data_IF_007315678839
#
_entry.id   IF_007315678839
#
_cell.length_a   1.000
_cell.length_b   1.000
_cell.length_c   1.000
_cell.angle_alpha   90.00
_cell.angle_beta   90.00
_cell.angle_gamma   90.00
#
_symmetry.space_group_name_H-M   'P 1'
#
loop_
_entity.id
_entity.type
_entity.pdbx_description
1 polymer ?
2 water ?
#
# COMPACT_ATOMS: atom_id res chain seq x y z
N UNK A 21 -35.15 28.28 22.65
CA UNK A 21 -34.71 27.87 21.27
C UNK A 21 -33.19 27.60 21.25
N UNK A 22 -32.69 27.17 20.08
CA UNK A 22 -31.25 26.86 19.86
C UNK A 22 -30.46 28.17 19.89
N UNK A 23 -30.87 29.10 19.03
CA UNK A 23 -30.25 30.45 19.01
C UNK A 23 -30.16 31.02 20.44
N UNK A 24 -31.27 31.02 21.16
CA UNK A 24 -31.36 31.72 22.47
C UNK A 24 -30.53 30.99 23.51
N UNK A 25 -30.48 29.66 23.44
CA UNK A 25 -29.64 28.90 24.41
C UNK A 25 -28.17 29.32 24.17
N UNK A 26 -27.83 29.61 22.91
CA UNK A 26 -26.42 29.92 22.51
C UNK A 26 -26.08 31.34 22.96
N UNK A 27 -26.87 32.31 22.51
CA UNK A 27 -26.78 33.71 23.02
C UNK A 27 -26.69 33.74 24.55
N UNK A 28 -27.48 32.91 25.23
CA UNK A 28 -27.49 32.80 26.71
C UNK A 28 -26.21 32.20 27.28
N UNK A 29 -25.32 31.64 26.46
CA UNK A 29 -24.33 30.66 26.97
C UNK A 29 -23.06 31.37 27.44
N UNK A 30 -22.42 30.85 28.46
CA UNK A 30 -21.08 31.31 28.90
C UNK A 30 -20.12 31.28 27.67
N UNK A 31 -19.07 32.10 27.70
CA UNK A 31 -18.11 32.16 26.57
C UNK A 31 -17.14 30.98 26.66
N UNK A 32 -16.42 30.68 25.56
CA UNK A 32 -15.62 29.47 25.53
C UNK A 32 -14.53 29.48 26.59
N UNK A 33 -14.17 28.31 27.09
CA UNK A 33 -13.07 28.20 28.01
C UNK A 33 -11.76 28.40 27.31
N UNK A 34 -11.25 29.61 27.37
CA UNK A 34 -9.94 29.90 26.77
C UNK A 34 -8.81 29.80 27.79
N UNK A 35 -8.99 29.00 28.83
CA UNK A 35 -7.84 28.55 29.67
C UNK A 35 -7.29 27.24 29.11
N UNK A 36 -8.15 26.23 29.02
CA UNK A 36 -7.71 24.87 28.57
C UNK A 36 -7.50 24.88 27.04
N UNK A 37 -8.33 25.61 26.30
CA UNK A 37 -8.14 25.93 24.87
C UNK A 37 -7.38 27.24 24.65
N UNK A 38 -6.56 27.29 23.61
CA UNK A 38 -5.93 28.53 23.12
C UNK A 38 -6.98 29.42 22.44
N UNK A 39 -6.95 30.73 22.73
CA UNK A 39 -7.84 31.70 22.06
C UNK A 39 -7.11 32.16 20.81
N UNK A 40 -7.63 31.84 19.64
CA UNK A 40 -6.95 32.10 18.34
C UNK A 40 -7.44 33.45 17.83
N UNK A 41 -8.35 34.11 18.55
CA UNK A 41 -8.80 35.48 18.19
C UNK A 41 -9.50 35.43 16.87
N UNK A 42 -10.31 34.38 16.69
CA UNK A 42 -10.92 34.22 15.36
C UNK A 42 -12.11 35.17 15.34
N UNK A 43 -12.17 36.14 14.42
CA UNK A 43 -13.22 37.15 14.50
C UNK A 43 -14.64 36.61 14.43
N UNK A 44 -14.83 35.44 13.79
CA UNK A 44 -16.19 34.97 13.51
C UNK A 44 -16.60 33.90 14.51
N UNK A 45 -15.74 33.58 15.45
CA UNK A 45 -16.08 32.61 16.52
C UNK A 45 -17.26 33.06 17.38
N UNK A 46 -17.35 34.32 17.87
CA UNK A 46 -18.42 34.65 18.82
C UNK A 46 -19.67 35.14 18.07
N UNK A 47 -19.66 35.04 16.74
CA UNK A 47 -20.84 35.37 15.91
C UNK A 47 -21.51 34.11 15.35
N UNK A 48 -22.81 34.15 15.05
CA UNK A 48 -23.46 33.09 14.28
C UNK A 48 -23.10 33.18 12.78
N UNK A 49 -23.81 32.41 11.94
CA UNK A 49 -23.46 32.21 10.53
C UNK A 49 -23.73 33.52 9.81
N UNK A 50 -22.74 34.06 9.10
CA UNK A 50 -22.91 35.34 8.38
C UNK A 50 -22.36 35.19 6.99
N UNK A 51 -22.55 33.99 6.42
CA UNK A 51 -21.88 33.62 5.16
C UNK A 51 -22.52 34.30 3.99
N UNK A 52 -23.66 34.96 4.22
CA UNK A 52 -24.28 35.79 3.16
C UNK A 52 -23.43 37.05 2.87
N UNK A 53 -22.49 37.45 3.74
CA UNK A 53 -21.63 38.64 3.47
C UNK A 53 -20.27 38.19 2.96
N UNK A 54 -19.56 39.07 2.26
CA UNK A 54 -18.19 38.84 1.74
C UNK A 54 -17.18 38.83 2.89
N UNK A 55 -17.24 37.82 3.76
CA UNK A 55 -16.35 37.73 4.93
C UNK A 55 -14.88 37.56 4.58
N UNK A 56 -14.05 37.72 5.59
CA UNK A 56 -12.59 37.57 5.47
C UNK A 56 -12.29 36.09 5.69
N UNK A 57 -11.86 35.44 4.61
CA UNK A 57 -11.65 33.97 4.62
C UNK A 57 -10.30 33.67 5.23
N UNK A 58 -10.20 32.56 5.93
CA UNK A 58 -8.89 32.09 6.40
C UNK A 58 -8.48 30.89 5.53
N UNK A 59 -7.18 30.61 5.37
CA UNK A 59 -6.10 31.43 5.94
C UNK A 59 -5.93 32.74 5.18
N UNK A 60 -5.38 33.72 5.90
CA UNK A 60 -4.92 35.01 5.32
C UNK A 60 -3.52 34.74 4.80
N UNK A 61 -3.22 35.09 3.57
CA UNK A 61 -1.84 34.90 3.09
C UNK A 61 -1.60 33.51 2.56
N UNK A 62 -0.33 33.18 2.42
CA UNK A 62 0.20 32.21 1.42
C UNK A 62 0.25 30.80 1.98
N UNK A 63 0.34 30.66 3.30
CA UNK A 63 0.54 29.39 3.99
C UNK A 63 -0.79 28.65 4.17
N UNK A 64 -0.71 27.51 4.83
CA UNK A 64 -1.91 26.70 5.10
C UNK A 64 -2.36 26.97 6.51
N UNK A 65 -3.63 26.77 6.75
CA UNK A 65 -4.18 26.70 8.10
C UNK A 65 -3.72 25.42 8.76
N UNK A 66 -3.25 25.52 9.99
CA UNK A 66 -2.62 24.37 10.66
C UNK A 66 -3.59 23.19 10.85
N UNK A 67 -4.78 23.42 11.39
CA UNK A 67 -5.63 22.36 11.98
C UNK A 67 -7.05 22.85 12.11
N UNK A 68 -7.94 22.22 11.35
CA UNK A 68 -9.40 22.31 11.54
C UNK A 68 -9.90 21.00 12.13
N UNK A 69 -10.68 21.08 13.22
CA UNK A 69 -11.37 19.95 13.88
C UNK A 69 -12.82 20.02 13.47
N UNK A 70 -13.24 19.15 12.56
CA UNK A 70 -14.62 19.16 12.04
C UNK A 70 -15.53 18.52 13.08
N UNK A 71 -16.59 19.26 13.46
CA UNK A 71 -17.49 18.96 14.62
C UNK A 71 -16.71 19.02 15.94
N UNK A 72 -15.57 19.68 15.95
CA UNK A 72 -14.79 19.82 17.18
C UNK A 72 -15.51 20.78 18.18
N UNK A 73 -15.18 20.65 19.46
CA UNK A 73 -15.74 21.45 20.58
C UNK A 73 -14.59 22.01 21.44
N UNK A 74 -13.35 21.86 20.96
CA UNK A 74 -12.14 22.08 21.74
C UNK A 74 -11.90 20.93 22.66
N UNK A 75 -10.93 21.08 23.52
CA UNK A 75 -10.38 19.95 24.27
C UNK A 75 -11.38 19.53 25.34
N UNK A 76 -12.09 18.42 25.13
CA UNK A 76 -13.16 17.91 26.04
C UNK A 76 -12.69 16.68 26.80
N UNK A 77 -12.64 16.76 28.13
CA UNK A 77 -12.34 15.61 29.00
C UNK A 77 -13.64 15.10 29.61
N UNK A 78 -13.81 13.78 29.63
CA UNK A 78 -15.04 13.13 30.11
C UNK A 78 -14.71 11.68 30.44
N UNK A 79 -14.97 11.31 31.70
CA UNK A 79 -14.74 9.95 32.25
C UNK A 79 -13.27 9.57 32.03
N UNK A 80 -12.34 10.54 32.13
CA UNK A 80 -10.89 10.30 32.04
C UNK A 80 -10.42 10.21 30.59
N UNK A 81 -11.33 10.30 29.63
CA UNK A 81 -11.02 10.21 28.17
C UNK A 81 -10.94 11.60 27.56
N UNK A 82 -10.06 11.77 26.59
CA UNK A 82 -9.91 13.06 25.87
C UNK A 82 -10.39 12.93 24.43
N UNK A 83 -11.16 13.94 24.08
CA UNK A 83 -11.48 14.25 22.69
C UNK A 83 -11.15 15.73 22.40
N UNK A 84 -10.90 16.06 21.13
CA UNK A 84 -10.70 17.43 20.66
C UNK A 84 -9.33 18.00 20.92
N UNK A 85 -9.20 19.27 20.59
CA UNK A 85 -7.88 19.94 20.46
C UNK A 85 -7.95 21.39 20.95
N UNK A 86 -6.96 21.78 21.75
CA UNK A 86 -6.91 23.13 22.34
C UNK A 86 -6.49 24.18 21.31
N UNK A 87 -5.78 23.81 20.24
CA UNK A 87 -5.29 24.87 19.31
C UNK A 87 -5.91 24.76 17.91
N UNK A 88 -6.90 23.92 17.67
CA UNK A 88 -7.55 23.87 16.34
C UNK A 88 -8.62 24.94 16.21
N UNK A 89 -8.90 25.37 15.00
CA UNK A 89 -10.25 25.87 14.64
C UNK A 89 -11.22 24.70 14.68
N UNK A 90 -12.46 25.01 15.04
CA UNK A 90 -13.50 23.99 15.25
C UNK A 90 -14.66 24.33 14.34
N UNK A 91 -14.97 23.45 13.38
CA UNK A 91 -16.15 23.67 12.55
C UNK A 91 -17.30 23.06 13.32
N UNK A 92 -18.39 23.80 13.46
CA UNK A 92 -19.59 23.27 14.14
C UNK A 92 -20.81 24.09 13.73
N UNK A 93 -21.98 23.52 14.04
CA UNK A 93 -23.24 24.23 13.73
C UNK A 93 -23.25 25.54 14.56
N UNK A 94 -23.85 26.59 14.03
CA UNK A 94 -23.69 27.99 14.58
C UNK A 94 -24.07 28.10 16.06
N UNK A 95 -25.11 27.37 16.53
CA UNK A 95 -25.59 27.47 17.93
C UNK A 95 -25.05 26.32 18.74
N UNK A 96 -24.20 25.48 18.15
CA UNK A 96 -23.74 24.29 18.87
C UNK A 96 -22.94 24.75 20.09
N UNK A 97 -23.03 23.97 21.16
CA UNK A 97 -22.28 24.20 22.41
C UNK A 97 -21.58 22.92 22.88
N UNK A 98 -20.58 23.06 23.73
CA UNK A 98 -19.82 21.90 24.29
C UNK A 98 -20.85 20.89 24.82
N UNK A 99 -20.62 19.59 24.63
CA UNK A 99 -21.63 18.52 24.78
C UNK A 99 -21.49 17.83 26.13
N UNK A 100 -20.28 17.82 26.68
CA UNK A 100 -19.98 16.99 27.85
C UNK A 100 -18.71 17.51 28.49
N UNK A 101 -18.38 16.95 29.64
CA UNK A 101 -17.26 17.40 30.48
C UNK A 101 -17.62 18.70 31.19
N UNK A 102 -16.68 19.23 31.97
CA UNK A 102 -16.94 20.39 32.87
C UNK A 102 -17.43 21.58 32.06
N UNK A 103 -17.05 21.71 30.79
CA UNK A 103 -17.39 22.89 29.94
C UNK A 103 -18.75 22.71 29.26
N UNK A 104 -19.49 21.70 29.62
CA UNK A 104 -20.71 21.42 28.93
C UNK A 104 -21.57 22.66 28.96
N UNK A 105 -22.13 23.02 27.83
CA UNK A 105 -22.98 24.18 27.79
C UNK A 105 -22.29 25.50 27.47
N UNK A 106 -21.00 25.61 27.68
CA UNK A 106 -20.26 26.78 27.18
C UNK A 106 -20.28 26.87 25.67
N UNK A 107 -19.76 28.01 25.18
CA UNK A 107 -19.64 28.22 23.73
C UNK A 107 -18.38 27.49 23.26
N UNK A 108 -18.33 27.27 21.95
CA UNK A 108 -17.19 26.48 21.37
C UNK A 108 -16.03 27.40 21.02
N UNK A 109 -14.81 27.11 21.49
CA UNK A 109 -13.64 27.90 21.09
C UNK A 109 -13.34 27.88 19.61
N UNK A 110 -12.93 29.02 19.08
CA UNK A 110 -12.29 29.13 17.75
C UNK A 110 -13.25 28.54 16.72
N UNK A 111 -14.53 28.85 16.87
CA UNK A 111 -15.62 28.10 16.21
C UNK A 111 -15.89 28.71 14.86
N UNK A 112 -15.78 27.92 13.79
CA UNK A 112 -16.18 28.33 12.41
C UNK A 112 -17.54 27.75 12.15
N UNK A 113 -18.57 28.56 11.85
CA UNK A 113 -19.92 28.03 11.87
C UNK A 113 -20.45 27.57 10.52
N UNK A 114 -21.34 26.56 10.61
CA UNK A 114 -22.15 26.20 9.42
C UNK A 114 -23.61 26.39 9.83
N UNK A 115 -24.44 26.69 8.84
CA UNK A 115 -25.91 26.81 9.02
C UNK A 115 -26.43 25.52 9.66
N UNK A 116 -26.30 24.40 8.97
CA UNK A 116 -26.77 23.07 9.44
C UNK A 116 -25.72 21.97 9.17
N UNK A 117 -25.83 20.92 9.96
CA UNK A 117 -25.13 19.62 9.75
C UNK A 117 -25.41 19.03 8.36
N UNK A 118 -26.55 19.40 7.76
CA UNK A 118 -27.00 19.01 6.40
C UNK A 118 -26.19 19.75 5.34
N UNK A 119 -26.25 21.08 5.38
CA UNK A 119 -25.60 21.98 4.38
C UNK A 119 -24.09 21.76 4.50
N UNK A 120 -23.62 21.70 5.75
CA UNK A 120 -22.22 21.59 6.22
C UNK A 120 -21.26 22.28 5.25
N UNK A 121 -21.50 23.54 4.92
CA UNK A 121 -20.75 24.31 3.90
C UNK A 121 -19.93 25.40 4.61
N UNK A 122 -18.61 25.44 4.45
CA UNK A 122 -17.74 26.44 5.13
C UNK A 122 -17.12 27.37 4.11
N UNK A 123 -17.71 27.45 2.95
CA UNK A 123 -17.04 28.11 1.81
C UNK A 123 -16.95 29.64 2.03
N UNK A 124 -17.79 30.23 2.89
CA UNK A 124 -17.76 31.70 3.19
C UNK A 124 -16.60 32.00 4.13
N UNK A 125 -16.13 30.98 4.84
CA UNK A 125 -15.15 31.11 5.93
C UNK A 125 -13.76 30.59 5.57
N UNK A 126 -13.67 29.42 4.89
CA UNK A 126 -12.37 28.69 4.69
C UNK A 126 -12.15 28.53 3.20
N UNK A 127 -11.00 28.97 2.75
CA UNK A 127 -10.61 28.92 1.34
C UNK A 127 -10.42 27.42 0.92
N UNK A 128 -10.66 27.17 -0.34
CA UNK A 128 -10.44 25.81 -0.92
C UNK A 128 -9.00 25.44 -0.70
N UNK A 129 -8.75 24.16 -0.42
CA UNK A 129 -7.38 23.60 -0.62
C UNK A 129 -6.35 24.24 0.31
N UNK A 130 -6.76 24.64 1.54
CA UNK A 130 -5.95 25.59 2.35
C UNK A 130 -5.62 25.03 3.71
N UNK A 131 -6.08 23.82 4.04
CA UNK A 131 -5.86 23.29 5.40
C UNK A 131 -4.86 22.15 5.37
N UNK A 132 -3.91 22.18 6.30
CA UNK A 132 -2.85 21.16 6.42
C UNK A 132 -3.40 19.87 7.01
N UNK A 133 -4.14 19.99 8.10
CA UNK A 133 -4.72 18.86 8.82
C UNK A 133 -6.20 19.10 9.06
N UNK A 134 -7.05 18.17 8.63
CA UNK A 134 -8.45 18.12 9.10
C UNK A 134 -8.66 16.86 9.94
N UNK A 135 -9.16 17.02 11.15
CA UNK A 135 -9.61 15.90 12.01
C UNK A 135 -11.13 15.92 12.01
N UNK A 136 -11.79 14.78 12.22
CA UNK A 136 -13.27 14.74 12.12
C UNK A 136 -13.71 13.60 12.99
N UNK A 137 -14.79 13.85 13.72
CA UNK A 137 -15.24 12.91 14.77
C UNK A 137 -16.66 13.29 15.18
N UNK A 138 -17.30 12.38 15.90
CA UNK A 138 -18.56 12.63 16.66
C UNK A 138 -19.73 12.92 15.74
N UNK A 139 -19.68 13.98 14.96
CA UNK A 139 -20.77 14.27 14.04
C UNK A 139 -20.78 13.27 12.91
N UNK A 140 -21.92 13.19 12.20
CA UNK A 140 -22.09 12.35 11.04
C UNK A 140 -21.38 12.95 9.83
N UNK A 141 -20.73 12.10 9.03
CA UNK A 141 -20.16 12.59 7.75
C UNK A 141 -21.16 12.28 6.65
N UNK A 142 -22.03 13.23 6.41
CA UNK A 142 -22.95 13.22 5.28
C UNK A 142 -22.16 13.42 4.02
N UNK A 143 -22.82 13.29 2.89
CA UNK A 143 -22.14 13.54 1.62
C UNK A 143 -21.65 14.98 1.57
N UNK A 144 -22.49 15.92 2.00
CA UNK A 144 -22.14 17.36 1.94
C UNK A 144 -20.94 17.61 2.85
N UNK A 145 -20.96 17.09 4.05
CA UNK A 145 -19.83 17.24 4.95
C UNK A 145 -18.55 16.68 4.33
N UNK A 146 -18.59 15.46 3.76
CA UNK A 146 -17.39 14.84 3.14
C UNK A 146 -16.89 15.77 2.07
N UNK A 147 -17.80 16.33 1.29
CA UNK A 147 -17.41 17.15 0.16
C UNK A 147 -16.70 18.43 0.71
N UNK A 148 -17.12 18.88 1.87
CA UNK A 148 -16.62 20.20 2.43
C UNK A 148 -15.21 19.96 3.02
N UNK A 149 -15.06 18.83 3.73
CA UNK A 149 -13.77 18.34 4.26
C UNK A 149 -12.82 18.21 3.08
N UNK A 150 -13.27 17.62 1.97
CA UNK A 150 -12.35 17.43 0.82
C UNK A 150 -12.02 18.79 0.23
N UNK A 151 -12.99 19.69 0.20
CA UNK A 151 -12.79 21.03 -0.38
C UNK A 151 -11.67 21.77 0.37
N UNK A 152 -11.67 21.71 1.70
CA UNK A 152 -10.75 22.60 2.47
C UNK A 152 -9.38 21.98 2.61
N UNK A 153 -9.28 20.65 2.64
CA UNK A 153 -7.95 20.00 2.84
C UNK A 153 -7.05 20.23 1.65
N UNK A 154 -5.79 20.48 1.93
CA UNK A 154 -4.84 20.80 0.85
C UNK A 154 -4.48 19.46 0.13
N UNK A 155 -4.60 19.40 -1.17
CA UNK A 155 -4.40 18.11 -1.93
C UNK A 155 -2.92 17.73 -1.88
N UNK A 156 -2.00 18.68 -1.98
CA UNK A 156 -0.58 18.34 -2.18
C UNK A 156 0.05 17.82 -0.88
N UNK A 157 -0.34 18.29 0.30
CA UNK A 157 0.30 17.83 1.56
C UNK A 157 -0.68 17.72 2.71
N UNK A 158 -1.98 17.74 2.42
CA UNK A 158 -2.98 17.57 3.49
C UNK A 158 -2.99 16.23 4.16
N UNK A 159 -3.64 16.19 5.29
CA UNK A 159 -3.86 14.99 6.08
C UNK A 159 -5.26 15.05 6.67
N UNK A 160 -6.01 13.94 6.64
CA UNK A 160 -7.35 13.88 7.28
C UNK A 160 -7.33 12.71 8.21
N UNK A 161 -7.77 12.91 9.43
CA UNK A 161 -7.86 11.82 10.41
C UNK A 161 -9.29 11.76 10.89
N UNK A 162 -9.95 10.63 10.68
CA UNK A 162 -11.35 10.41 11.09
C UNK A 162 -11.33 9.50 12.28
N UNK A 163 -11.92 9.97 13.37
CA UNK A 163 -11.82 9.28 14.67
C UNK A 163 -13.21 8.78 15.03
N UNK A 164 -13.24 7.53 15.53
CA UNK A 164 -14.39 6.87 16.17
C UNK A 164 -15.43 6.31 15.22
N UNK A 165 -15.21 6.32 13.92
CA UNK A 165 -16.24 5.81 12.98
C UNK A 165 -15.89 4.34 12.65
N UNK A 166 -16.84 3.54 12.22
CA UNK A 166 -16.50 2.14 11.88
C UNK A 166 -16.08 2.15 10.40
N UNK A 167 -15.13 1.30 10.01
CA UNK A 167 -14.55 1.35 8.64
C UNK A 167 -15.63 1.14 7.58
N UNK A 168 -16.71 0.43 7.89
CA UNK A 168 -17.77 0.13 6.88
C UNK A 168 -18.89 1.18 6.88
N UNK A 169 -18.83 2.16 7.80
CA UNK A 169 -19.90 3.19 7.97
C UNK A 169 -20.19 3.92 6.65
N UNK A 170 -21.40 4.43 6.49
CA UNK A 170 -21.67 5.34 5.36
C UNK A 170 -20.79 6.62 5.51
N UNK A 171 -20.36 6.88 6.75
CA UNK A 171 -19.61 8.13 7.10
C UNK A 171 -18.26 8.03 6.40
N UNK A 172 -17.53 6.96 6.72
CA UNK A 172 -16.22 6.68 6.03
C UNK A 172 -16.39 6.50 4.53
N UNK A 173 -17.47 5.89 4.06
CA UNK A 173 -17.64 5.73 2.61
C UNK A 173 -17.79 7.09 1.94
N UNK A 174 -18.53 7.99 2.59
CA UNK A 174 -18.68 9.34 2.00
C UNK A 174 -17.32 10.03 2.01
N UNK A 175 -16.60 9.91 3.11
CA UNK A 175 -15.29 10.63 3.23
C UNK A 175 -14.26 10.09 2.23
N UNK A 176 -14.11 8.75 2.15
CA UNK A 176 -13.09 8.17 1.26
C UNK A 176 -13.41 8.55 -0.15
N UNK A 177 -14.70 8.56 -0.50
CA UNK A 177 -15.02 8.91 -1.88
C UNK A 177 -14.65 10.35 -2.22
N UNK A 178 -15.06 11.30 -1.37
CA UNK A 178 -14.76 12.74 -1.71
C UNK A 178 -13.26 13.04 -1.62
N UNK A 179 -12.57 12.43 -0.67
CA UNK A 179 -11.11 12.62 -0.60
C UNK A 179 -10.41 12.00 -1.81
N UNK A 180 -10.90 10.84 -2.31
CA UNK A 180 -10.24 10.26 -3.50
C UNK A 180 -10.37 11.10 -4.72
N UNK A 181 -11.51 11.81 -4.90
CA UNK A 181 -11.65 12.74 -6.05
C UNK A 181 -10.58 13.83 -5.99
N UNK A 182 -10.16 14.17 -4.79
CA UNK A 182 -9.17 15.23 -4.57
C UNK A 182 -7.75 14.67 -4.57
N UNK A 183 -7.55 13.42 -4.20
CA UNK A 183 -6.17 12.89 -4.26
C UNK A 183 -5.67 12.58 -2.88
N UNK A 184 -6.56 12.37 -1.94
CA UNK A 184 -6.14 11.83 -0.65
C UNK A 184 -6.71 10.43 -0.48
N UNK A 185 -5.96 9.56 0.16
CA UNK A 185 -6.26 8.11 0.22
C UNK A 185 -5.91 7.57 1.56
N UNK A 186 -6.64 6.56 1.95
CA UNK A 186 -6.39 5.83 3.20
C UNK A 186 -4.98 5.24 3.26
N UNK A 187 -4.34 5.38 4.42
CA UNK A 187 -3.07 4.71 4.74
C UNK A 187 -3.27 3.82 5.94
N UNK A 188 -3.34 2.51 5.73
CA UNK A 188 -3.49 1.54 6.83
C UNK A 188 -2.19 1.52 7.61
N UNK A 189 -2.26 1.58 8.95
CA UNK A 189 -1.07 1.64 9.82
C UNK A 189 -0.28 2.92 9.65
N UNK A 190 -0.84 3.99 9.11
CA UNK A 190 -0.12 5.28 8.95
C UNK A 190 0.17 5.85 10.36
N UNK A 191 1.44 6.14 10.59
CA UNK A 191 1.93 6.54 11.94
C UNK A 191 1.67 8.05 12.09
N UNK A 192 1.05 8.45 13.18
CA UNK A 192 0.70 9.89 13.45
C UNK A 192 1.65 10.48 14.47
N UNK A 193 1.90 11.80 14.44
CA UNK A 193 2.66 12.45 15.53
C UNK A 193 1.85 12.38 16.84
N UNK A 194 2.53 12.57 17.98
CA UNK A 194 1.94 12.40 19.34
C UNK A 194 0.70 13.27 19.50
N UNK A 195 0.67 14.46 18.89
CA UNK A 195 -0.45 15.40 19.14
C UNK A 195 -1.71 15.01 18.36
N UNK A 196 -1.64 14.02 17.47
CA UNK A 196 -2.87 13.55 16.79
C UNK A 196 -3.27 12.19 17.39
N UNK A 197 -2.56 11.75 18.42
CA UNK A 197 -2.79 10.45 19.11
C UNK A 197 -3.37 10.65 20.52
N UNK A 198 -3.95 11.81 20.79
CA UNK A 198 -4.44 12.21 22.13
C UNK A 198 -5.90 11.87 22.31
N UNK A 199 -6.57 11.43 21.25
CA UNK A 199 -8.04 11.22 21.26
C UNK A 199 -8.39 9.87 21.92
N UNK A 200 -8.05 9.68 23.20
CA UNK A 200 -8.32 8.43 23.99
C UNK A 200 -9.83 8.19 24.13
N UNK A 201 -10.64 9.12 23.71
CA UNK A 201 -12.10 8.94 23.67
C UNK A 201 -12.43 7.82 22.68
N UNK A 202 -11.68 7.73 21.59
CA UNK A 202 -12.07 6.84 20.47
C UNK A 202 -11.13 5.65 20.43
N UNK A 203 -11.66 4.53 19.97
CA UNK A 203 -10.87 3.27 19.86
C UNK A 203 -10.48 3.00 18.41
N UNK A 204 -11.04 3.72 17.45
CA UNK A 204 -10.72 3.51 16.02
C UNK A 204 -10.38 4.84 15.39
N UNK A 205 -9.52 4.84 14.37
CA UNK A 205 -9.30 6.03 13.51
C UNK A 205 -8.94 5.58 12.11
N UNK A 206 -9.02 6.49 11.18
CA UNK A 206 -8.68 6.22 9.77
C UNK A 206 -8.00 7.45 9.19
N UNK A 207 -6.78 7.26 8.75
CA UNK A 207 -5.90 8.34 8.23
C UNK A 207 -5.89 8.35 6.73
N UNK A 208 -6.09 9.52 6.16
CA UNK A 208 -5.98 9.75 4.72
C UNK A 208 -4.84 10.69 4.47
N UNK A 209 -3.99 10.42 3.47
CA UNK A 209 -2.89 11.33 3.18
C UNK A 209 -2.77 11.61 1.70
N UNK A 210 -1.86 12.51 1.38
CA UNK A 210 -1.73 12.97 -0.01
C UNK A 210 -1.09 11.86 -0.88
N UNK A 211 -1.20 12.02 -2.19
CA UNK A 211 -0.83 10.96 -3.19
C UNK A 211 0.62 10.57 -2.96
N UNK A 212 1.54 11.53 -2.84
CA UNK A 212 2.96 11.19 -2.66
C UNK A 212 3.19 10.48 -1.38
N UNK A 213 2.53 10.92 -0.31
CA UNK A 213 2.74 10.30 1.00
C UNK A 213 2.26 8.83 0.95
N UNK A 214 1.15 8.61 0.26
CA UNK A 214 0.56 7.24 0.24
C UNK A 214 1.43 6.38 -0.68
N UNK A 215 1.95 6.93 -1.76
CA UNK A 215 2.90 6.22 -2.64
C UNK A 215 4.02 5.69 -1.76
N UNK A 216 4.59 6.56 -0.92
CA UNK A 216 5.74 6.16 -0.11
C UNK A 216 5.30 5.17 0.96
N UNK A 217 4.14 5.39 1.56
CA UNK A 217 3.63 4.53 2.62
C UNK A 217 3.46 3.10 2.08
N UNK A 218 2.82 2.97 0.94
CA UNK A 218 2.48 1.62 0.44
C UNK A 218 3.75 0.93 -0.03
N UNK A 219 4.62 1.65 -0.70
CA UNK A 219 5.91 1.04 -1.07
C UNK A 219 6.61 0.49 0.17
N UNK A 220 6.69 1.28 1.23
CA UNK A 220 7.44 0.86 2.44
C UNK A 220 6.70 -0.22 3.21
N UNK A 221 5.36 -0.26 3.17
CA UNK A 221 4.66 -1.39 3.79
C UNK A 221 5.10 -2.69 3.07
N UNK A 222 5.23 -2.63 1.75
CA UNK A 222 5.61 -3.87 1.02
C UNK A 222 7.05 -4.23 1.31
N UNK A 223 7.95 -3.27 1.24
CA UNK A 223 9.37 -3.60 1.49
C UNK A 223 9.58 -3.99 2.92
N UNK A 224 8.69 -3.54 3.82
CA UNK A 224 8.77 -3.97 5.21
C UNK A 224 8.06 -5.29 5.54
N UNK A 225 7.33 -5.89 4.59
CA UNK A 225 6.61 -7.12 4.89
C UNK A 225 5.31 -6.92 5.64
N UNK A 226 4.74 -5.74 5.66
CA UNK A 226 3.45 -5.57 6.38
C UNK A 226 2.30 -5.73 5.37
N UNK A 227 2.05 -6.99 5.00
CA UNK A 227 1.13 -7.25 3.85
C UNK A 227 -0.32 -6.99 4.31
N UNK A 228 -0.65 -7.20 5.58
CA UNK A 228 -2.02 -6.86 6.04
C UNK A 228 -2.31 -5.41 5.73
N UNK A 229 -1.43 -4.50 6.14
CA UNK A 229 -1.69 -3.07 5.86
C UNK A 229 -1.44 -2.69 4.40
N UNK A 230 -0.57 -3.40 3.69
CA UNK A 230 -0.37 -3.07 2.27
C UNK A 230 -1.66 -3.41 1.51
N UNK A 231 -2.20 -4.61 1.73
CA UNK A 231 -3.47 -4.99 1.06
C UNK A 231 -4.61 -3.99 1.42
N UNK A 232 -4.80 -3.68 2.69
CA UNK A 232 -5.84 -2.66 3.06
C UNK A 232 -5.66 -1.35 2.34
N UNK A 233 -4.42 -0.85 2.26
CA UNK A 233 -4.10 0.37 1.56
C UNK A 233 -4.42 0.29 0.08
N UNK A 234 -3.86 -0.73 -0.59
CA UNK A 234 -4.01 -0.71 -2.06
C UNK A 234 -5.47 -0.89 -2.44
N UNK A 235 -6.21 -1.63 -1.63
CA UNK A 235 -7.64 -1.88 -2.00
C UNK A 235 -8.40 -0.56 -2.02
N UNK A 236 -8.19 0.25 -0.99
CA UNK A 236 -8.90 1.55 -0.87
C UNK A 236 -8.34 2.52 -1.89
N UNK A 237 -7.08 2.33 -2.29
CA UNK A 237 -6.49 3.25 -3.22
C UNK A 237 -7.15 3.08 -4.59
N UNK A 238 -7.16 1.83 -5.07
CA UNK A 238 -7.72 1.54 -6.41
C UNK A 238 -9.24 1.81 -6.43
N UNK A 239 -9.92 1.57 -5.34
CA UNK A 239 -11.38 1.76 -5.26
C UNK A 239 -11.76 3.26 -5.16
N UNK A 240 -10.82 4.18 -4.97
CA UNK A 240 -11.16 5.64 -4.78
C UNK A 240 -10.27 6.52 -5.62
N UNK A 241 -10.12 6.16 -6.89
CA UNK A 241 -9.49 6.98 -7.95
C UNK A 241 -7.97 7.10 -7.75
N UNK A 242 -7.37 6.18 -7.05
CA UNK A 242 -5.91 6.15 -6.82
C UNK A 242 -5.13 5.31 -7.82
N UNK A 243 -5.69 4.98 -8.98
CA UNK A 243 -5.03 4.05 -9.96
C UNK A 243 -3.68 4.59 -10.39
N UNK A 244 -3.48 5.91 -10.52
CA UNK A 244 -2.14 6.42 -10.90
C UNK A 244 -1.10 6.10 -9.84
N UNK A 245 -1.46 6.21 -8.59
CA UNK A 245 -0.50 5.93 -7.52
C UNK A 245 -0.21 4.41 -7.50
N UNK A 246 -1.26 3.61 -7.62
CA UNK A 246 -1.10 2.13 -7.61
C UNK A 246 -0.11 1.77 -8.72
N UNK A 247 -0.31 2.25 -9.93
CA UNK A 247 0.58 1.94 -11.06
C UNK A 247 2.03 2.33 -10.78
N UNK A 248 2.25 3.51 -10.21
CA UNK A 248 3.60 3.98 -9.88
C UNK A 248 4.22 3.06 -8.81
N UNK A 249 3.49 2.70 -7.77
CA UNK A 249 4.10 1.87 -6.72
C UNK A 249 4.44 0.49 -7.31
N UNK A 250 3.49 -0.06 -8.05
CA UNK A 250 3.73 -1.38 -8.64
C UNK A 250 4.96 -1.30 -9.51
N UNK A 251 5.07 -0.31 -10.39
CA UNK A 251 6.26 -0.16 -11.25
C UNK A 251 7.56 -0.19 -10.44
N UNK A 252 7.61 0.49 -9.31
CA UNK A 252 8.79 0.56 -8.46
C UNK A 252 9.08 -0.87 -7.96
N UNK A 253 8.05 -1.54 -7.43
CA UNK A 253 8.19 -2.87 -6.82
C UNK A 253 8.68 -3.93 -7.85
N UNK A 254 8.19 -3.90 -9.10
CA UNK A 254 8.60 -5.01 -10.00
C UNK A 254 9.84 -4.66 -10.79
N UNK A 255 10.36 -3.44 -10.60
CA UNK A 255 11.53 -2.94 -11.39
C UNK A 255 12.79 -3.12 -10.56
N UNK A 256 12.70 -3.15 -9.23
CA UNK A 256 13.86 -2.96 -8.32
C UNK A 256 14.24 -4.22 -7.56
N UNK A 257 13.77 -5.40 -7.98
CA UNK A 257 14.32 -6.61 -7.38
C UNK A 257 13.82 -6.88 -5.97
N UNK A 258 12.57 -6.55 -5.70
CA UNK A 258 11.95 -6.65 -4.37
C UNK A 258 11.15 -7.99 -4.34
N UNK A 259 11.65 -8.99 -3.68
CA UNK A 259 10.92 -10.27 -3.64
C UNK A 259 9.63 -10.12 -2.82
N UNK A 260 9.52 -9.08 -1.98
CA UNK A 260 8.27 -8.88 -1.21
C UNK A 260 7.17 -8.49 -2.19
N UNK A 261 7.49 -8.01 -3.39
CA UNK A 261 6.43 -7.78 -4.37
C UNK A 261 5.70 -9.10 -4.70
N UNK A 262 6.43 -10.20 -4.77
CA UNK A 262 5.85 -11.51 -5.07
C UNK A 262 4.92 -11.89 -3.93
N UNK A 263 5.36 -11.65 -2.68
CA UNK A 263 4.56 -12.02 -1.50
C UNK A 263 3.30 -11.17 -1.45
N UNK A 264 3.40 -9.88 -1.78
CA UNK A 264 2.28 -8.95 -1.81
C UNK A 264 1.27 -9.43 -2.89
N UNK A 265 1.77 -9.76 -4.07
CA UNK A 265 0.89 -10.27 -5.15
C UNK A 265 0.21 -11.57 -4.74
N UNK A 266 0.88 -12.48 -4.02
CA UNK A 266 0.32 -13.73 -3.60
C UNK A 266 -0.84 -13.46 -2.69
N UNK A 267 -0.62 -12.58 -1.69
CA UNK A 267 -1.73 -12.30 -0.74
C UNK A 267 -2.90 -11.64 -1.47
N UNK A 268 -2.63 -10.74 -2.38
CA UNK A 268 -3.74 -10.15 -3.18
C UNK A 268 -4.48 -11.27 -3.94
N UNK A 269 -3.71 -12.18 -4.52
CA UNK A 269 -4.28 -13.25 -5.37
C UNK A 269 -5.19 -14.16 -4.60
N UNK A 270 -4.90 -14.40 -3.32
CA UNK A 270 -5.64 -15.41 -2.55
C UNK A 270 -6.66 -14.79 -1.62
N UNK A 271 -6.62 -13.49 -1.36
CA UNK A 271 -7.51 -12.88 -0.35
C UNK A 271 -8.56 -12.00 -0.97
N UNK A 272 -8.93 -12.21 -2.25
CA UNK A 272 -10.02 -11.47 -2.80
C UNK A 272 -9.68 -10.33 -3.70
N UNK A 273 -8.43 -10.13 -4.01
CA UNK A 273 -7.96 -8.98 -4.77
C UNK A 273 -7.29 -9.40 -6.09
N UNK A 274 -7.74 -10.46 -6.76
CA UNK A 274 -7.15 -10.80 -8.10
C UNK A 274 -7.22 -9.63 -9.04
N UNK A 275 -8.24 -8.78 -8.91
CA UNK A 275 -8.37 -7.65 -9.86
C UNK A 275 -7.12 -6.77 -9.86
N UNK A 276 -6.55 -6.59 -8.70
CA UNK A 276 -5.40 -5.63 -8.57
C UNK A 276 -4.18 -6.28 -9.26
N UNK A 277 -3.97 -7.61 -9.06
CA UNK A 277 -2.85 -8.27 -9.79
C UNK A 277 -3.10 -8.28 -11.30
N UNK A 278 -4.32 -8.65 -11.69
CA UNK A 278 -4.67 -8.71 -13.12
C UNK A 278 -4.44 -7.36 -13.77
N UNK A 279 -4.91 -6.31 -13.12
CA UNK A 279 -5.02 -4.96 -13.75
C UNK A 279 -3.72 -4.15 -13.67
N UNK A 280 -2.93 -4.34 -12.65
CA UNK A 280 -1.72 -3.47 -12.42
C UNK A 280 -0.41 -4.22 -12.43
N UNK A 281 -0.37 -5.54 -12.22
CA UNK A 281 0.93 -6.27 -12.20
C UNK A 281 1.23 -6.79 -13.60
N UNK A 282 2.51 -7.07 -13.89
CA UNK A 282 2.89 -7.68 -15.15
C UNK A 282 2.13 -9.01 -15.38
N UNK A 283 1.79 -9.25 -16.64
CA UNK A 283 0.95 -10.42 -17.05
C UNK A 283 1.58 -11.74 -16.50
N UNK A 284 2.91 -11.81 -16.39
CA UNK A 284 3.60 -13.02 -15.90
C UNK A 284 3.11 -13.42 -14.52
N UNK A 285 2.76 -12.48 -13.68
CA UNK A 285 2.33 -12.81 -12.29
C UNK A 285 1.16 -13.81 -12.33
N UNK A 286 0.25 -13.74 -13.34
CA UNK A 286 -0.87 -14.68 -13.36
C UNK A 286 -0.39 -16.10 -13.67
N UNK A 287 0.62 -16.22 -14.52
CA UNK A 287 1.18 -17.54 -14.83
C UNK A 287 1.85 -18.10 -13.59
N UNK A 288 2.60 -17.24 -12.91
CA UNK A 288 3.36 -17.65 -11.71
C UNK A 288 2.34 -18.12 -10.64
N UNK A 289 1.34 -17.32 -10.37
CA UNK A 289 0.49 -17.53 -9.18
C UNK A 289 -0.55 -18.63 -9.40
N UNK A 290 -0.90 -18.93 -10.65
CA UNK A 290 -1.86 -20.02 -10.94
C UNK A 290 -1.17 -21.29 -11.39
N UNK A 291 0.16 -21.39 -11.27
CA UNK A 291 0.85 -22.67 -11.51
C UNK A 291 0.58 -23.12 -12.96
N UNK A 292 0.57 -22.18 -13.86
CA UNK A 292 0.39 -22.48 -15.30
C UNK A 292 1.65 -22.99 -15.93
N UNK A 293 1.54 -23.75 -17.00
CA UNK A 293 2.72 -24.23 -17.71
C UNK A 293 3.40 -23.00 -18.30
N UNK A 294 4.71 -22.92 -18.11
CA UNK A 294 5.56 -21.79 -18.51
C UNK A 294 6.86 -22.29 -19.10
N UNK A 295 7.46 -21.41 -19.85
CA UNK A 295 8.88 -21.54 -20.22
C UNK A 295 9.68 -20.63 -19.31
N UNK A 296 10.85 -21.09 -18.94
CA UNK A 296 11.87 -20.37 -18.19
C UNK A 296 13.10 -20.12 -19.12
N UNK A 297 13.24 -18.89 -19.55
CA UNK A 297 14.30 -18.56 -20.52
C UNK A 297 15.35 -17.71 -19.86
N UNK A 298 16.56 -18.22 -19.83
CA UNK A 298 17.68 -17.39 -19.42
C UNK A 298 17.84 -16.21 -20.34
N UNK A 299 17.71 -14.99 -19.87
CA UNK A 299 17.65 -13.84 -20.81
C UNK A 299 19.00 -13.67 -21.54
N UNK A 300 20.07 -13.68 -20.78
CA UNK A 300 21.44 -13.38 -21.29
C UNK A 300 21.75 -14.36 -22.43
N UNK A 301 21.69 -15.67 -22.15
CA UNK A 301 22.08 -16.69 -23.17
C UNK A 301 20.91 -17.06 -24.07
N UNK A 302 19.73 -16.58 -23.74
CA UNK A 302 18.53 -16.82 -24.54
C UNK A 302 18.22 -18.29 -24.77
N UNK A 303 18.19 -19.11 -23.70
CA UNK A 303 17.94 -20.54 -23.85
C UNK A 303 16.83 -20.91 -22.84
N UNK A 304 15.89 -21.69 -23.29
CA UNK A 304 14.79 -22.20 -22.43
C UNK A 304 15.33 -23.37 -21.66
N UNK A 305 14.92 -23.51 -20.37
CA UNK A 305 15.39 -24.63 -19.59
C UNK A 305 14.68 -25.95 -19.84
N UNK A 306 15.41 -27.02 -19.61
CA UNK A 306 14.95 -28.42 -19.70
C UNK A 306 15.70 -29.25 -18.67
N UNK A 307 15.31 -30.52 -18.53
CA UNK A 307 16.08 -31.50 -17.74
C UNK A 307 16.82 -32.41 -18.72
N UNK A 308 17.89 -32.97 -18.21
CA UNK A 308 18.78 -33.90 -18.90
C UNK A 308 17.98 -35.14 -19.39
N UNK A 309 18.37 -35.66 -20.53
CA UNK A 309 17.84 -36.93 -21.10
C UNK A 309 18.07 -38.11 -20.17
N UNK A 310 19.09 -38.06 -19.33
CA UNK A 310 19.48 -39.23 -18.51
C UNK A 310 19.51 -38.88 -17.02
N UNK A 311 19.42 -39.92 -16.20
CA UNK A 311 19.54 -39.72 -14.75
C UNK A 311 20.92 -40.05 -14.26
N UNK A 312 21.24 -39.58 -13.08
CA UNK A 312 22.49 -39.97 -12.36
C UNK A 312 22.14 -41.18 -11.47
N UNK A 313 23.09 -41.62 -10.65
CA UNK A 313 22.91 -42.88 -9.89
C UNK A 313 21.85 -42.66 -8.83
N UNK A 314 21.51 -41.40 -8.48
CA UNK A 314 20.45 -41.09 -7.47
C UNK A 314 19.11 -40.82 -8.13
N UNK A 315 18.98 -41.10 -9.41
CA UNK A 315 17.73 -40.90 -10.19
C UNK A 315 17.40 -39.40 -10.30
N UNK A 316 18.39 -38.56 -10.20
CA UNK A 316 18.19 -37.09 -10.41
C UNK A 316 18.64 -36.71 -11.84
N UNK A 317 18.20 -35.56 -12.33
CA UNK A 317 18.57 -35.09 -13.71
C UNK A 317 19.16 -33.70 -13.62
N UNK A 318 20.27 -33.48 -14.38
CA UNK A 318 20.85 -32.15 -14.45
C UNK A 318 19.88 -31.21 -15.19
N UNK A 319 20.03 -29.95 -14.94
CA UNK A 319 19.22 -28.89 -15.56
C UNK A 319 20.08 -28.16 -16.60
N UNK A 320 19.47 -27.88 -17.73
CA UNK A 320 20.19 -27.30 -18.88
C UNK A 320 19.39 -26.22 -19.55
N UNK A 321 20.07 -25.22 -20.09
CA UNK A 321 19.43 -24.42 -21.13
C UNK A 321 19.58 -25.17 -22.44
N UNK A 322 18.57 -25.07 -23.30
CA UNK A 322 18.60 -25.77 -24.61
C UNK A 322 19.02 -24.80 -25.72
N UNK A 323 20.00 -25.21 -26.51
CA UNK A 323 20.52 -24.31 -27.55
C UNK A 323 19.55 -24.12 -28.72
N UNK A 324 18.47 -24.88 -28.83
CA UNK A 324 17.55 -24.73 -30.01
C UNK A 324 16.06 -24.81 -29.69
N UNK A 325 15.68 -25.66 -28.77
CA UNK A 325 14.27 -25.93 -28.47
C UNK A 325 13.74 -24.85 -27.55
N UNK A 326 12.68 -24.20 -27.98
CA UNK A 326 11.90 -23.29 -27.12
C UNK A 326 10.41 -23.55 -27.19
N UNK A 327 10.00 -24.72 -27.64
CA UNK A 327 8.57 -25.02 -27.83
C UNK A 327 8.14 -26.37 -27.32
N UNK A 328 8.97 -27.40 -27.26
CA UNK A 328 8.48 -28.75 -26.99
C UNK A 328 8.10 -28.96 -25.50
N UNK A 329 7.51 -30.10 -25.22
CA UNK A 329 7.11 -30.51 -23.87
C UNK A 329 8.34 -30.57 -22.98
N UNK A 330 9.52 -30.58 -23.56
CA UNK A 330 10.75 -30.67 -22.73
C UNK A 330 11.09 -29.34 -22.05
N UNK A 331 10.47 -28.24 -22.45
CA UNK A 331 10.82 -26.87 -21.95
C UNK A 331 9.62 -26.29 -21.18
N UNK A 332 8.71 -27.17 -20.73
CA UNK A 332 7.57 -26.79 -19.90
C UNK A 332 7.83 -26.98 -18.40
N UNK A 333 7.40 -26.01 -17.62
CA UNK A 333 7.60 -25.92 -16.15
C UNK A 333 6.33 -25.38 -15.51
N UNK A 334 6.27 -25.51 -14.19
CA UNK A 334 5.21 -24.83 -13.43
C UNK A 334 5.86 -24.32 -12.15
N UNK A 335 5.37 -23.21 -11.63
CA UNK A 335 5.81 -22.75 -10.31
C UNK A 335 4.71 -23.10 -9.29
N UNK A 336 5.13 -23.78 -8.25
CA UNK A 336 4.26 -24.12 -7.09
C UNK A 336 4.51 -23.11 -6.00
N UNK A 337 3.48 -22.40 -5.53
CA UNK A 337 3.63 -21.32 -4.57
C UNK A 337 3.07 -21.78 -3.20
N UNK A 338 3.81 -21.44 -2.18
CA UNK A 338 3.46 -21.81 -0.77
C UNK A 338 3.81 -20.59 0.07
N UNK A 339 3.21 -20.49 1.26
CA UNK A 339 3.46 -19.34 2.14
C UNK A 339 4.17 -19.87 3.39
N UNK A 340 5.30 -19.30 3.69
CA UNK A 340 6.14 -19.71 4.83
C UNK A 340 6.70 -18.46 5.50
N UNK A 341 6.52 -18.37 6.83
CA UNK A 341 7.17 -17.28 7.60
C UNK A 341 7.07 -15.89 6.92
N UNK A 342 5.87 -15.48 6.55
CA UNK A 342 5.59 -14.17 5.95
C UNK A 342 6.30 -13.97 4.62
N UNK A 343 6.50 -15.03 3.88
CA UNK A 343 7.00 -14.87 2.48
C UNK A 343 6.30 -15.89 1.60
N UNK A 344 6.07 -15.52 0.32
CA UNK A 344 5.79 -16.58 -0.66
C UNK A 344 7.12 -17.28 -1.01
N UNK A 345 7.08 -18.57 -1.19
CA UNK A 345 8.18 -19.40 -1.63
C UNK A 345 7.71 -20.25 -2.79
N UNK A 346 8.65 -20.70 -3.62
CA UNK A 346 8.26 -21.46 -4.78
C UNK A 346 9.01 -22.75 -4.90
N UNK A 347 8.36 -23.75 -5.48
CA UNK A 347 9.02 -24.94 -5.96
C UNK A 347 8.94 -24.85 -7.51
N UNK A 348 9.97 -25.32 -8.15
CA UNK A 348 10.03 -25.22 -9.64
C UNK A 348 9.91 -26.63 -10.22
N UNK A 349 8.77 -26.89 -10.87
CA UNK A 349 8.42 -28.20 -11.38
C UNK A 349 8.64 -28.38 -12.87
N UNK A 350 9.36 -29.44 -13.24
CA UNK A 350 9.56 -29.85 -14.65
C UNK A 350 8.38 -30.73 -15.02
N UNK A 351 7.55 -30.36 -16.00
CA UNK A 351 6.36 -31.15 -16.32
C UNK A 351 6.70 -32.41 -17.12
N UNK A 352 7.78 -32.45 -17.90
CA UNK A 352 8.10 -33.70 -18.65
C UNK A 352 8.29 -34.86 -17.69
N UNK A 353 9.01 -34.63 -16.60
CA UNK A 353 9.40 -35.68 -15.65
C UNK A 353 8.72 -35.57 -14.29
N UNK A 354 7.98 -34.50 -14.01
CA UNK A 354 7.38 -34.25 -12.68
C UNK A 354 8.51 -34.29 -11.65
N UNK A 355 9.55 -33.49 -11.90
CA UNK A 355 10.67 -33.36 -10.99
C UNK A 355 10.85 -31.90 -10.55
N UNK A 356 11.43 -31.71 -9.37
CA UNK A 356 11.51 -30.43 -8.69
C UNK A 356 12.98 -29.96 -8.64
N UNK A 357 13.20 -28.69 -8.97
CA UNK A 357 14.62 -28.22 -8.95
C UNK A 357 15.18 -28.05 -7.52
N UNK A 358 16.45 -28.34 -7.43
CA UNK A 358 17.30 -28.07 -6.25
C UNK A 358 18.72 -27.75 -6.68
N UNK A 359 19.53 -27.35 -5.73
CA UNK A 359 20.98 -27.17 -6.04
C UNK A 359 21.75 -28.27 -5.35
N UNK A 360 22.85 -28.64 -5.98
CA UNK A 360 23.79 -29.65 -5.49
C UNK A 360 24.33 -29.27 -4.11
N UNK A 361 24.48 -30.31 -3.26
CA UNK A 361 25.12 -30.12 -1.94
C UNK A 361 26.63 -29.86 -2.09
N UNK A 362 27.20 -30.22 -3.25
CA UNK A 362 28.62 -30.06 -3.54
C UNK A 362 28.86 -28.85 -4.42
N UNK A 363 29.80 -28.05 -4.05
CA UNK A 363 30.22 -26.89 -4.83
C UNK A 363 31.31 -27.32 -5.80
N UNK A 364 31.51 -26.48 -6.81
CA UNK A 364 32.70 -26.63 -7.70
C UNK A 364 33.80 -25.71 -7.16
N UNK A 365 34.88 -25.52 -7.91
CA UNK A 365 36.06 -24.82 -7.37
C UNK A 365 35.77 -23.33 -7.28
N UNK A 366 34.70 -22.80 -7.93
CA UNK A 366 34.28 -21.41 -7.78
C UNK A 366 33.21 -21.21 -6.69
N UNK A 367 32.76 -22.27 -6.08
CA UNK A 367 31.72 -22.18 -5.06
C UNK A 367 30.35 -22.28 -5.68
N UNK A 368 30.24 -22.49 -6.98
CA UNK A 368 28.93 -22.63 -7.65
C UNK A 368 28.36 -24.02 -7.49
N UNK A 369 27.04 -24.15 -7.65
CA UNK A 369 26.37 -25.46 -7.48
C UNK A 369 25.57 -25.89 -8.71
N UNK A 370 25.80 -27.13 -9.16
CA UNK A 370 24.95 -27.66 -10.26
C UNK A 370 23.46 -27.65 -9.85
N UNK A 371 22.60 -27.35 -10.85
CA UNK A 371 21.15 -27.44 -10.66
C UNK A 371 20.63 -28.80 -11.10
N UNK A 372 19.82 -29.42 -10.23
CA UNK A 372 19.27 -30.75 -10.46
C UNK A 372 17.74 -30.81 -10.30
N UNK A 373 17.12 -31.69 -11.02
CA UNK A 373 15.71 -32.05 -10.83
C UNK A 373 15.65 -33.37 -10.03
N UNK A 374 14.74 -33.47 -9.06
CA UNK A 374 14.53 -34.70 -8.27
C UNK A 374 13.06 -35.05 -8.20
N UNK A 375 12.77 -36.36 -8.07
CA UNK A 375 11.38 -36.78 -7.86
C UNK A 375 10.86 -36.30 -6.52
N UNK A 376 11.70 -36.27 -5.51
CA UNK A 376 11.35 -35.77 -4.17
C UNK A 376 11.43 -34.24 -4.06
N UNK A 377 10.80 -33.64 -3.08
CA UNK A 377 10.64 -32.18 -3.02
C UNK A 377 10.47 -31.65 -1.62
N UNK A 378 11.00 -32.35 -0.61
CA UNK A 378 10.70 -31.97 0.79
C UNK A 378 11.83 -31.25 1.47
N UNK A 379 12.90 -30.90 0.77
CA UNK A 379 14.01 -30.18 1.41
C UNK A 379 13.93 -28.65 1.25
N UNK A 380 14.62 -27.90 2.06
CA UNK A 380 14.67 -26.45 1.92
C UNK A 380 15.28 -26.11 0.53
N UNK A 381 16.21 -26.96 0.07
CA UNK A 381 16.92 -26.69 -1.26
C UNK A 381 15.98 -26.91 -2.44
N UNK A 382 14.81 -27.44 -2.21
CA UNK A 382 13.75 -27.47 -3.26
C UNK A 382 12.97 -26.15 -3.37
N UNK A 383 13.21 -25.16 -2.55
CA UNK A 383 12.39 -23.95 -2.49
C UNK A 383 13.24 -22.79 -2.95
N UNK A 384 12.55 -21.83 -3.48
CA UNK A 384 13.13 -20.72 -4.26
C UNK A 384 12.43 -19.40 -4.05
N UNK A 385 13.15 -18.30 -4.20
CA UNK A 385 12.60 -16.97 -4.24
C UNK A 385 12.66 -16.43 -5.67
N UNK A 386 11.72 -15.60 -6.02
CA UNK A 386 11.76 -14.84 -7.29
C UNK A 386 11.88 -13.37 -7.00
N UNK A 387 12.78 -12.65 -7.70
CA UNK A 387 12.94 -11.21 -7.54
C UNK A 387 12.62 -10.50 -8.82
N UNK A 388 11.52 -9.77 -8.89
CA UNK A 388 11.14 -9.16 -10.16
C UNK A 388 12.03 -7.96 -10.43
N UNK A 389 12.53 -7.91 -11.66
CA UNK A 389 13.46 -6.86 -12.10
C UNK A 389 13.16 -6.52 -13.53
N UNK A 390 13.49 -5.31 -13.94
CA UNK A 390 13.20 -4.94 -15.36
C UNK A 390 14.39 -4.38 -16.11
N UNK A 391 14.69 -4.94 -17.30
CA UNK A 391 15.71 -4.48 -18.31
C UNK A 391 14.87 -3.74 -19.34
N UNK A 392 14.78 -2.42 -19.16
CA UNK A 392 13.90 -1.57 -19.97
C UNK A 392 12.47 -1.95 -19.83
N UNK A 393 11.90 -2.37 -20.92
CA UNK A 393 10.49 -2.74 -21.01
C UNK A 393 10.26 -4.23 -20.69
N UNK A 394 11.33 -5.01 -20.58
CA UNK A 394 11.23 -6.48 -20.45
C UNK A 394 11.10 -6.83 -18.95
N UNK A 395 10.03 -7.47 -18.53
CA UNK A 395 9.96 -7.95 -17.13
C UNK A 395 10.82 -9.20 -17.04
N UNK A 396 11.63 -9.29 -16.01
CA UNK A 396 12.48 -10.45 -15.75
C UNK A 396 12.35 -10.82 -14.27
N UNK A 397 12.94 -11.96 -13.97
CA UNK A 397 12.95 -12.46 -12.57
C UNK A 397 14.29 -13.05 -12.29
N UNK A 398 14.83 -12.75 -11.13
CA UNK A 398 15.99 -13.48 -10.64
C UNK A 398 15.46 -14.63 -9.82
N UNK A 399 16.12 -15.80 -9.94
CA UNK A 399 15.60 -17.03 -9.30
C UNK A 399 16.71 -17.46 -8.34
N UNK A 400 16.34 -17.56 -7.05
CA UNK A 400 17.41 -17.74 -6.04
C UNK A 400 17.03 -18.87 -5.12
N UNK A 401 17.93 -19.78 -4.92
CA UNK A 401 17.66 -20.93 -4.03
C UNK A 401 17.52 -20.45 -2.58
N UNK A 402 16.49 -20.91 -1.91
CA UNK A 402 16.18 -20.46 -0.54
C UNK A 402 17.22 -21.03 0.46
N UNK A 403 17.68 -22.24 0.27
CA UNK A 403 18.66 -22.80 1.24
C UNK A 403 20.02 -22.19 1.01
N UNK A 404 20.50 -22.17 -0.23
CA UNK A 404 21.91 -21.76 -0.49
C UNK A 404 22.06 -20.29 -0.81
N UNK A 405 20.97 -19.59 -1.10
CA UNK A 405 20.94 -18.18 -1.40
C UNK A 405 21.84 -17.93 -2.59
N UNK A 406 21.71 -18.77 -3.58
CA UNK A 406 22.45 -18.62 -4.86
C UNK A 406 21.42 -18.41 -6.01
N UNK A 407 21.65 -17.41 -6.81
CA UNK A 407 20.80 -17.13 -8.00
C UNK A 407 21.21 -17.96 -9.18
N UNK A 408 20.27 -18.30 -10.04
CA UNK A 408 20.58 -19.23 -11.12
C UNK A 408 21.20 -18.44 -12.30
N UNK A 409 22.09 -19.17 -12.95
CA UNK A 409 22.81 -18.74 -14.17
C UNK A 409 23.07 -19.90 -15.06
N UNK A 410 23.26 -19.61 -16.37
CA UNK A 410 23.60 -20.62 -17.31
C UNK A 410 25.13 -20.56 -17.56
N UNK A 411 25.68 -21.72 -17.85
CA UNK A 411 27.15 -21.90 -18.00
C UNK A 411 27.62 -21.06 -19.18
N UNK A 412 28.72 -20.35 -19.01
CA UNK A 412 29.37 -19.57 -20.09
C UNK A 412 29.85 -20.56 -21.14
N UNK A 413 30.13 -21.77 -20.77
CA UNK A 413 30.56 -22.83 -21.68
C UNK A 413 29.40 -23.68 -22.13
N UNK A 414 29.31 -23.92 -23.42
CA UNK A 414 28.37 -24.90 -24.02
C UNK A 414 28.93 -26.31 -24.00
N UNK A 415 28.08 -27.29 -24.04
CA UNK A 415 28.52 -28.68 -24.28
C UNK A 415 28.58 -28.94 -25.79
N UNK A 416 28.81 -30.17 -26.17
CA UNK A 416 28.98 -30.56 -27.60
C UNK A 416 27.69 -30.27 -28.36
N UNK A 417 26.53 -30.26 -27.68
CA UNK A 417 25.24 -30.04 -28.34
C UNK A 417 24.81 -28.57 -28.33
N UNK A 418 25.58 -27.71 -27.73
CA UNK A 418 25.22 -26.27 -27.72
C UNK A 418 24.29 -25.92 -26.52
N UNK A 419 24.17 -26.86 -25.59
CA UNK A 419 23.37 -26.66 -24.35
C UNK A 419 24.25 -26.10 -23.23
N UNK A 420 23.66 -25.41 -22.27
CA UNK A 420 24.39 -24.77 -21.18
C UNK A 420 23.93 -25.36 -19.86
N UNK A 421 24.85 -25.80 -19.04
CA UNK A 421 24.38 -26.30 -17.70
C UNK A 421 23.87 -25.16 -16.88
N UNK A 422 22.88 -25.42 -15.97
CA UNK A 422 22.38 -24.37 -15.11
C UNK A 422 23.05 -24.50 -13.67
N UNK A 423 23.53 -23.40 -13.19
CA UNK A 423 24.27 -23.34 -11.89
C UNK A 423 23.63 -22.36 -10.97
N UNK A 424 23.72 -22.60 -9.65
CA UNK A 424 23.65 -21.55 -8.68
C UNK A 424 24.98 -20.77 -8.60
N UNK A 425 24.87 -19.50 -8.57
CA UNK A 425 26.02 -18.54 -8.61
C UNK A 425 26.46 -18.28 -7.16
N UNK A 426 27.73 -18.49 -6.91
CA UNK A 426 28.31 -17.98 -5.65
C UNK A 426 28.50 -16.49 -5.79
N UNK A 427 27.71 -15.70 -5.12
CA UNK A 427 27.83 -14.24 -5.28
C UNK A 427 26.54 -13.62 -5.77
N UNK A 428 26.29 -12.38 -5.43
CA UNK A 428 24.96 -11.78 -5.63
C UNK A 428 24.65 -11.72 -7.14
N UNK A 429 23.39 -11.90 -7.46
CA UNK A 429 22.94 -11.77 -8.87
C UNK A 429 22.21 -10.45 -8.99
N UNK A 430 22.17 -9.66 -7.93
CA UNK A 430 21.37 -8.41 -7.88
C UNK A 430 22.00 -7.28 -8.68
N UNK A 431 23.29 -7.28 -8.93
CA UNK A 431 23.86 -6.05 -9.52
C UNK A 431 23.54 -6.01 -11.04
N UNK A 432 22.83 -7.00 -11.61
CA UNK A 432 23.00 -7.29 -13.05
C UNK A 432 21.85 -8.08 -13.67
N UNK A 433 20.63 -7.52 -13.90
CA UNK A 433 19.55 -8.29 -14.55
C UNK A 433 19.77 -8.77 -16.01
N UNK A 434 20.64 -8.10 -16.74
CA UNK A 434 20.89 -8.54 -18.13
C UNK A 434 21.66 -9.84 -18.08
N UNK A 435 22.43 -10.07 -17.01
CA UNK A 435 23.11 -11.35 -16.96
C UNK A 435 22.29 -12.36 -16.29
N UNK A 436 21.55 -12.02 -15.23
CA UNK A 436 21.02 -13.12 -14.42
C UNK A 436 19.48 -13.20 -14.45
N UNK A 437 18.82 -12.36 -15.21
CA UNK A 437 17.36 -12.40 -15.29
C UNK A 437 16.82 -13.54 -16.10
N UNK A 438 15.65 -14.05 -15.75
CA UNK A 438 14.86 -15.02 -16.54
C UNK A 438 13.58 -14.38 -17.08
N UNK A 439 13.27 -14.78 -18.28
CA UNK A 439 11.98 -14.43 -18.91
C UNK A 439 11.05 -15.58 -18.58
N UNK A 440 9.80 -15.23 -18.17
CA UNK A 440 8.77 -16.26 -17.99
C UNK A 440 7.72 -16.07 -19.08
N UNK A 441 7.49 -17.08 -19.86
CA UNK A 441 6.48 -17.03 -20.94
C UNK A 441 5.50 -18.13 -20.76
N UNK A 442 4.25 -17.96 -21.22
CA UNK A 442 3.36 -19.12 -21.26
C UNK A 442 3.89 -20.20 -22.18
N UNK A 443 3.67 -21.43 -21.78
CA UNK A 443 4.14 -22.55 -22.61
C UNK A 443 3.10 -22.80 -23.73
N UNK A 444 1.85 -22.85 -23.44
CA UNK A 444 0.91 -23.28 -24.55
C UNK A 444 0.75 -22.13 -25.57
#
# INVERSE_FOLDING_TARGET
MGHHHHHHMLTSSSPSQVKTSSEEEWEAASEPDYDTNEDLLYPYSPTPYFGMYHLVKIPIGRGLLHHVDYWGEGKVTNLGKIRGFPQSYNVNEQFALVSKGHNKGKQIPNRIPVVSVDDSDTSSYIRDDSVKTVTISTGPITKRCAADVARIVNASEGLVVAYGYSDNSDDIQNLERELGKKGLYYGAGYELPADLRTQTEFSTKRVFADASSINNHLYNLVTGGDYINAVKTVRSLVDNQGSDVCRDVVSQLVSHGIKNAMSFAYKLWHEGHKDIVEDYFPSEFQLILDQKRIKLIGKHYNQALKLDANVDRYNDRLTWGDGKDNTSYRVSWRLISLWENNNVIFKILNTEHEMYLKLDVNVDSYGDRKTWGSNDSSEKRHTWYLYPVKVGDQQLFLIENREYRQGLKLDANVDWYGDRLVWGNNGTVADNPEYYGFIIQPWQ
#
